data_IF_849189179965
#
_entry.id   IF_849189179965
#
_cell.length_a   1.000
_cell.length_b   1.000
_cell.length_c   1.000
_cell.angle_alpha   90.00
_cell.angle_beta   90.00
_cell.angle_gamma   90.00
#
_symmetry.space_group_name_H-M   'P 1'
#
loop_
_entity.id
_entity.type
_entity.pdbx_description
1 polymer ?
#
# COMPACT_ATOMS: atom_id res chain seq x y z
N UNK A 1 -7.39 2.45 -4.83
CA UNK A 1 -8.56 2.11 -4.58
C UNK A 1 -9.27 3.02 -4.01
N UNK A 2 -10.99 3.79 -4.12
CA UNK A 2 -11.31 4.35 -3.65
C UNK A 2 -11.46 3.94 -1.64
N UNK A 3 -11.30 4.04 -0.68
CA UNK A 3 -11.32 4.14 0.41
C UNK A 3 -13.15 3.44 0.84
N UNK A 4 -13.82 3.93 0.05
CA UNK A 4 -15.58 3.41 -0.38
C UNK A 4 -15.46 1.96 -0.89
N UNK A 5 -14.66 1.50 -1.24
CA UNK A 5 -14.78 -0.09 -1.88
C UNK A 5 -14.09 -0.95 -0.99
N UNK A 6 -13.93 -0.65 0.45
CA UNK A 6 -12.91 -1.51 1.69
C UNK A 6 -13.80 -1.55 2.70
N UNK A 7 -14.18 -2.96 2.79
CA UNK A 7 -14.91 -3.36 3.64
C UNK A 7 -14.32 -3.83 4.26
N UNK A 8 -14.14 -3.92 5.43
CA UNK A 8 -14.00 -4.88 6.71
C UNK A 8 -14.95 -5.60 7.45
N UNK A 9 -14.50 -6.97 7.21
CA UNK A 9 -15.44 -7.94 7.11
C UNK A 9 -15.71 -8.16 8.87
N UNK A 10 -14.28 -8.28 9.35
CA UNK A 10 -13.40 -8.56 10.70
C UNK A 10 -12.42 -7.94 11.08
N UNK A 11 -12.06 -7.61 12.53
CA UNK A 11 -10.71 -7.52 13.19
C UNK A 11 -10.50 -5.98 13.35
N UNK A 12 -11.48 -5.28 12.65
CA UNK A 12 -11.04 -3.27 13.12
C UNK A 12 -10.57 -3.02 13.93
N UNK A 13 -11.01 -3.64 15.00
CA UNK A 13 -10.58 -3.12 16.54
C UNK A 13 -9.30 -3.44 16.67
N UNK A 14 -8.36 -4.70 15.98
CA UNK A 14 -7.43 -4.86 15.99
C UNK A 14 -6.57 -3.75 14.80
N UNK A 15 -6.83 -3.08 14.57
CA UNK A 15 -6.34 -2.20 13.81
C UNK A 15 -5.86 -0.96 14.10
N UNK A 16 -4.60 -0.52 14.40
CA UNK A 16 -4.02 0.54 14.90
C UNK A 16 -3.24 1.39 13.28
N UNK A 17 -3.52 3.03 14.00
CA UNK A 17 -3.16 4.07 13.47
C UNK A 17 -1.91 4.72 13.47
N UNK A 18 -1.08 4.82 12.27
CA UNK A 18 0.27 5.46 12.72
C UNK A 18 0.27 6.67 11.96
N UNK A 19 0.11 8.23 11.94
CA UNK A 19 1.18 8.89 11.42
C UNK A 19 2.22 9.02 11.03
N UNK A 20 2.68 8.85 9.68
CA UNK A 20 3.90 8.52 9.82
C UNK A 20 4.80 10.08 8.80
N UNK A 21 4.12 10.74 8.59
CA UNK A 21 4.31 12.23 8.35
C UNK A 21 2.84 12.84 8.59
N UNK A 22 3.32 14.04 8.02
CA UNK A 22 1.75 15.19 8.09
C UNK A 22 0.59 14.97 7.38
N UNK A 23 0.56 13.60 6.20
CA UNK A 23 -0.11 13.69 5.57
C UNK A 23 -0.71 12.22 5.13
N UNK A 24 0.19 11.31 5.59
CA UNK A 24 0.39 10.10 5.59
C UNK A 24 -0.02 8.93 6.78
N UNK A 25 -1.02 8.48 6.72
CA UNK A 25 -1.08 7.19 7.64
C UNK A 25 -1.10 6.10 7.00
N UNK A 26 -0.26 5.33 7.80
CA UNK A 26 0.07 3.76 8.07
C UNK A 26 -0.86 2.90 9.22
N UNK A 27 -2.04 1.77 8.96
CA UNK A 27 -2.64 1.06 9.17
C UNK A 27 -1.96 -0.67 9.19
N UNK A 28 -1.84 -1.38 10.61
CA UNK A 28 -1.21 -2.18 11.05
C UNK A 28 -2.08 -2.89 11.79
N UNK A 29 -1.50 -4.97 11.74
CA UNK A 29 -2.49 -5.33 12.78
C UNK A 29 -1.58 -5.22 13.91
N UNK A 30 -2.33 -4.96 14.99
CA UNK A 30 -1.64 -4.50 16.63
C UNK A 30 -1.20 -5.93 16.84
N UNK A 31 -1.64 -6.91 16.99
CA UNK A 31 -1.21 -8.66 17.28
C UNK A 31 0.30 -8.70 16.84
N UNK A 32 0.06 -8.69 15.35
CA UNK A 32 1.22 -9.69 14.67
C UNK A 32 2.32 -8.24 14.01
N UNK A 33 1.63 -7.33 13.98
CA UNK A 33 2.74 -5.98 13.07
C UNK A 33 2.50 -6.61 11.50
N UNK A 34 1.54 -6.67 10.91
CA UNK A 34 1.12 -7.00 9.68
C UNK A 34 0.75 -5.42 9.20
N UNK A 35 1.53 -4.78 8.42
CA UNK A 35 1.05 -3.67 7.32
C UNK A 35 0.01 -4.24 6.25
N UNK A 36 -1.16 -3.14 6.79
CA UNK A 36 -2.08 -3.62 6.02
C UNK A 36 -2.79 -2.46 4.97
N UNK A 37 -2.90 -1.21 5.37
CA UNK A 37 -3.36 0.11 4.56
C UNK A 37 -2.47 0.96 4.87
N UNK A 38 -2.17 1.85 3.49
CA UNK A 38 -1.54 3.51 3.85
C UNK A 38 -2.60 3.77 2.93
N UNK A 39 -2.61 5.36 3.29
CA UNK A 39 -3.48 6.38 2.94
C UNK A 39 -3.47 7.43 3.02
N UNK A 40 -3.37 8.54 2.07
CA UNK A 40 -3.21 10.07 2.26
C UNK A 40 -4.30 10.83 2.80
N UNK A 41 -4.58 11.85 3.95
CA UNK A 41 -5.04 12.57 4.87
C UNK A 41 -5.40 13.91 3.64
N UNK A 42 -4.48 13.81 2.74
CA UNK A 42 -5.06 15.03 1.89
C UNK A 42 -4.31 15.10 0.73
N UNK A 43 -4.89 15.94 -0.20
CA UNK A 43 -3.93 16.29 -1.42
C UNK A 43 -4.65 15.16 -2.54
N UNK A 44 -3.79 15.28 -3.84
CA UNK A 44 -4.36 14.32 -4.58
C UNK A 44 -4.28 12.78 -3.96
N UNK A 45 -5.47 11.92 -4.27
CA UNK A 45 -5.20 10.27 -3.61
C UNK A 45 -6.52 10.69 -2.15
N UNK A 46 -6.61 11.76 -1.58
CA UNK A 46 -7.01 11.75 0.36
C UNK A 46 -8.19 10.65 0.03
N UNK A 47 -9.27 10.26 -0.82
CA UNK A 47 -9.92 9.44 -0.73
C UNK A 47 -9.73 7.85 -1.19
N UNK A 48 -8.21 7.66 -1.28
CA UNK A 48 -7.59 6.43 -1.82
C UNK A 48 -7.16 5.44 -0.32
N UNK A 49 -7.72 4.27 -0.87
CA UNK A 49 -6.44 3.75 0.38
C UNK A 49 -5.86 2.95 -0.69
N UNK A 50 -4.40 2.57 -0.48
CA UNK A 50 -3.53 1.26 -0.95
C UNK A 50 -4.00 0.10 0.70
N UNK A 51 -3.55 -0.92 0.02
CA UNK A 51 -3.73 -2.82 0.23
C UNK A 51 -2.43 -3.13 -0.01
N UNK A 52 -2.19 -3.40 1.06
CA UNK A 52 -0.73 -3.96 0.98
C UNK A 52 -0.83 -6.02 0.05
N UNK A 53 -0.02 -5.62 -1.07
CA UNK A 53 -0.12 -6.75 -1.28
C UNK A 53 0.03 -8.29 -1.06
N UNK A 54 0.74 -8.75 -0.13
CA UNK A 54 0.88 -9.77 0.12
C UNK A 54 -0.48 -9.77 1.78
N UNK A 55 -1.32 -9.35 1.62
CA UNK A 55 -2.44 -9.38 1.96
C UNK A 55 -3.63 -10.37 1.07
N UNK A 56 -3.06 -10.57 -0.01
CA UNK A 56 -4.21 -11.34 -1.03
C UNK A 56 -4.05 -12.33 -1.00
N UNK A 57 -5.45 -13.69 -0.61
CA UNK A 57 -4.87 -14.58 -1.11
C UNK A 57 -4.68 -15.35 -2.35
N UNK A 58 -5.36 -14.23 -3.16
CA UNK A 58 -5.91 -14.65 -4.66
C UNK A 58 -4.74 -14.23 -5.88
N UNK A 59 -4.73 -14.66 -6.54
CA UNK A 59 -3.31 -14.19 -7.83
C UNK A 59 -4.32 -13.01 -8.38
N UNK A 60 -3.56 -11.86 -8.20
CA UNK A 60 -3.49 -10.41 -8.74
C UNK A 60 -2.63 -10.30 -9.83
N UNK A 61 -3.37 -9.64 -10.73
CA UNK A 61 -2.58 -9.05 -11.90
C UNK A 61 -3.58 -7.83 -12.11
N UNK A 62 -2.12 -6.91 -12.07
CA UNK A 62 -2.57 -5.41 -12.43
C UNK A 62 -2.31 -5.20 -13.93
N UNK A 63 -3.00 -4.23 -14.52
CA UNK A 63 -3.25 -3.70 -15.89
C UNK A 63 -2.51 -2.70 -16.06
N UNK A 64 -2.15 -1.59 -14.93
CA UNK A 64 -1.36 -0.60 -14.30
C UNK A 64 -0.14 -1.14 -13.43
N UNK A 65 0.72 -0.60 -13.46
CA UNK A 65 1.90 -0.93 -13.13
C UNK A 65 3.07 -0.14 -13.15
N UNK A 66 3.75 0.21 -12.29
CA UNK A 66 5.37 1.33 -12.35
C UNK A 66 6.20 1.15 -11.48
N UNK A 67 7.63 1.33 -11.29
CA UNK A 67 8.62 0.93 -10.86
C UNK A 67 8.28 2.76 -9.82
N UNK A 68 8.39 2.68 -8.22
CA UNK A 68 8.29 3.80 -7.90
C UNK A 68 9.55 3.66 -6.97
N UNK A 69 10.79 4.59 -7.10
CA UNK A 69 12.36 4.66 -5.93
C UNK A 69 13.06 3.87 -6.36
N UNK A 70 13.25 3.15 -7.57
CA UNK A 70 14.18 2.25 -8.61
C UNK A 70 15.85 3.01 -7.89
N UNK A 71 15.71 3.81 -7.26
CA UNK A 71 17.38 4.50 -7.02
C UNK A 71 17.67 3.73 -5.51
N UNK A 72 16.51 3.39 -5.07
CA UNK A 72 16.78 2.71 -3.54
C UNK A 72 16.47 1.24 -3.58
N UNK A 73 16.71 0.82 -5.27
CA UNK A 73 16.61 -0.86 -5.24
C UNK A 73 17.66 -1.32 -4.88
N UNK A 74 17.55 -2.52 -3.83
CA UNK A 74 18.87 -3.27 -3.78
C UNK A 74 19.78 -3.72 -5.27
N UNK A 75 21.52 -3.31 -5.26
CA UNK A 75 22.12 -3.29 -6.52
C UNK A 75 21.94 -4.87 -7.13
N UNK A 76 21.92 -5.89 -6.49
CA UNK A 76 21.29 -7.56 -7.02
C UNK A 76 20.34 -7.80 -7.45
N UNK A 77 18.96 -6.44 -7.58
CA UNK A 77 17.93 -6.90 -8.15
C UNK A 77 17.88 -5.92 -9.23
N UNK A 78 17.41 -6.60 -10.81
CA UNK A 78 17.23 -6.10 -12.08
C UNK A 78 15.83 -6.34 -12.05
N UNK A 79 15.17 -5.16 -12.55
CA UNK A 79 13.63 -4.73 -12.81
C UNK A 79 13.64 -5.28 -14.72
N UNK A 80 13.13 -6.44 -14.62
CA UNK A 80 12.79 -7.41 -16.37
C UNK A 80 11.75 -6.58 -17.02
N UNK A 81 10.98 -6.04 -16.51
CA UNK A 81 9.51 -6.26 -16.69
C UNK A 81 9.78 -4.28 -17.87
N UNK A 82 8.89 -4.21 -18.77
CA UNK A 82 8.47 -3.10 -19.70
C UNK A 82 8.10 -2.18 -19.10
N UNK A 83 7.77 -1.95 -17.54
CA UNK A 83 6.75 -1.14 -16.59
C UNK A 83 7.49 0.32 -16.69
N UNK A 84 6.82 1.10 -16.62
CA UNK A 84 7.62 2.51 -16.23
C UNK A 84 8.32 2.69 -14.77
N UNK A 85 9.81 3.20 -15.01
CA UNK A 85 10.35 3.27 -13.58
C UNK A 85 10.65 4.91 -13.79
N UNK A 86 10.41 5.09 -12.44
CA UNK A 86 10.61 6.52 -11.42
C UNK A 86 11.47 6.15 -10.39
N UNK A 87 12.21 7.27 -10.43
CA UNK A 87 12.93 8.11 -9.04
C UNK A 87 11.99 7.90 -7.56
#
# INVERSE_FOLDING_TARGET
MLRSDLHLAQGADGIKSYQSSESVIRQFCAECGSSLFWSRSQGEYAEWISIAMGTLDSMFTSDKQKHIEVMSKATWYEIQDHWPQFQ
#
